data_IF_104390596388
#
_entry.id   IF_104390596388
#
_cell.length_a   1.000
_cell.length_b   1.000
_cell.length_c   1.000
_cell.angle_alpha   90.00
_cell.angle_beta   90.00
_cell.angle_gamma   90.00
#
_symmetry.space_group_name_H-M   'P 1'
#
loop_
_entity.id
_entity.type
_entity.pdbx_description
1 polymer ?
#
# COMPACT_ATOMS: atom_id res chain seq x y z
N UNK A 1 -1.08 -19.35 8.59
CA UNK A 1 0.12 -20.20 8.26
C UNK A 1 0.31 -20.63 7.15
N UNK A 2 1.65 -20.02 6.14
CA UNK A 2 1.55 -20.92 4.49
C UNK A 2 2.73 -21.61 4.63
N UNK A 3 3.15 -22.52 3.52
CA UNK A 3 3.64 -23.96 3.69
C UNK A 3 5.21 -23.54 3.12
N UNK A 4 6.14 -23.84 4.08
CA UNK A 4 7.33 -23.34 3.36
C UNK A 4 8.16 -25.00 2.59
N UNK A 5 7.89 -25.02 1.60
CA UNK A 5 8.70 -26.00 0.79
C UNK A 5 9.76 -25.85 -0.03
N UNK A 6 10.63 -25.25 1.00
CA UNK A 6 12.38 -25.29 0.43
C UNK A 6 13.02 -26.32 0.39
N UNK A 7 12.59 -26.82 1.57
CA UNK A 7 12.97 -28.24 1.67
C UNK A 7 12.44 -29.67 1.45
N UNK A 8 11.59 -29.32 0.27
CA UNK A 8 10.75 -30.52 -0.16
C UNK A 8 11.37 -31.63 -1.23
N UNK A 9 12.10 -31.29 -1.81
CA UNK A 9 13.43 -32.08 -2.47
C UNK A 9 14.41 -31.85 -1.77
N UNK A 10 15.04 -33.27 -1.61
CA UNK A 10 16.60 -33.67 -0.59
C UNK A 10 17.62 -33.66 -2.07
N UNK A 11 19.02 -33.26 -2.09
CA UNK A 11 20.02 -33.36 -2.70
C UNK A 11 20.01 -34.43 -3.44
N UNK A 12 19.37 -35.57 -3.71
CA UNK A 12 19.41 -36.47 -4.13
C UNK A 12 18.14 -36.98 -4.91
N UNK A 13 17.14 -35.74 -4.84
CA UNK A 13 15.67 -35.55 -5.94
C UNK A 13 14.75 -36.12 -4.86
N UNK A 14 15.16 -36.63 -4.22
CA UNK A 14 13.55 -37.71 -3.30
C UNK A 14 12.70 -36.50 -2.85
N UNK A 15 11.26 -36.63 -3.12
CA UNK A 15 10.28 -35.52 -2.37
C UNK A 15 10.01 -35.96 -1.19
N UNK A 16 10.49 -34.89 0.53
CA UNK A 16 9.86 -35.88 1.08
C UNK A 16 9.05 -34.81 2.09
N UNK A 17 7.63 -34.97 1.78
CA UNK A 17 6.44 -33.96 2.08
C UNK A 17 6.42 -34.05 3.82
N UNK A 18 7.50 -34.75 5.22
CA UNK A 18 7.59 -34.60 6.23
C UNK A 18 8.31 -33.47 6.43
N UNK A 19 9.25 -32.88 5.43
CA UNK A 19 9.88 -31.66 5.79
C UNK A 19 9.96 -30.19 5.15
N UNK A 20 7.74 -30.42 4.76
CA UNK A 20 7.41 -28.87 4.70
C UNK A 20 7.24 -28.41 6.49
N UNK A 21 7.95 -27.44 6.69
CA UNK A 21 7.34 -26.74 7.73
C UNK A 21 6.72 -25.54 7.81
N UNK A 22 6.30 -24.25 8.18
CA UNK A 22 5.43 -23.44 8.55
C UNK A 22 5.64 -22.19 8.71
N UNK A 23 5.27 -21.22 7.91
CA UNK A 23 5.76 -19.78 8.46
C UNK A 23 4.30 -18.60 8.11
N UNK A 24 4.49 -17.49 9.26
CA UNK A 24 3.35 -16.86 8.81
C UNK A 24 4.34 -15.28 8.64
N UNK A 25 3.24 -14.41 7.76
CA UNK A 25 3.73 -12.67 7.91
C UNK A 25 2.82 -12.18 8.26
N UNK A 26 3.34 -11.05 9.06
CA UNK A 26 2.57 -9.86 9.87
C UNK A 26 2.42 -8.70 9.26
N UNK A 27 1.93 -8.09 9.30
CA UNK A 27 1.86 -6.43 9.10
C UNK A 27 1.08 -5.74 10.19
N UNK A 28 2.54 -4.55 10.70
CA UNK A 28 1.58 -3.44 11.49
C UNK A 28 2.01 -2.47 11.23
N UNK A 29 0.82 -1.20 11.34
CA UNK A 29 0.90 -0.20 11.14
C UNK A 29 0.74 0.78 12.14
N UNK A 30 1.27 1.71 12.17
CA UNK A 30 0.88 3.18 13.04
C UNK A 30 0.73 4.01 12.63
N UNK A 31 -0.22 4.86 12.84
CA UNK A 31 -0.71 6.31 12.15
C UNK A 31 -0.74 7.70 12.95
N UNK A 32 0.05 8.49 12.36
CA UNK A 32 -0.26 9.34 13.17
C UNK A 32 -0.91 10.94 12.07
N UNK A 33 -2.14 11.40 12.24
CA UNK A 33 -2.79 12.42 11.74
C UNK A 33 -3.06 13.59 12.67
N UNK A 34 -2.98 14.43 11.65
CA UNK A 34 -3.88 15.91 11.82
C UNK A 34 -4.17 16.74 11.29
N UNK A 35 -5.13 17.00 11.59
CA UNK A 35 -6.23 18.12 10.58
C UNK A 35 -6.74 19.20 11.23
N UNK A 36 -6.88 20.20 10.79
CA UNK A 36 -7.28 21.82 11.04
C UNK A 36 -8.13 22.39 10.04
N UNK A 37 -8.93 22.95 10.23
CA UNK A 37 -9.97 23.95 9.64
C UNK A 37 -8.83 25.42 9.60
N UNK A 38 -9.30 25.91 7.78
CA UNK A 38 -8.38 26.85 7.36
C UNK A 38 -9.60 28.03 8.15
N UNK A 39 -8.80 29.39 8.12
CA UNK A 39 -9.37 30.62 8.19
C UNK A 39 -10.72 30.83 6.83
N UNK A 40 -10.34 30.49 5.83
CA UNK A 40 -11.20 30.06 4.50
C UNK A 40 -12.57 29.33 5.06
N UNK A 41 -13.30 29.74 4.87
CA UNK A 41 -14.88 29.16 5.09
C UNK A 41 -14.87 27.91 4.22
N UNK A 42 -15.26 27.07 4.66
CA UNK A 42 -15.22 25.27 4.24
C UNK A 42 -14.06 24.95 3.85
N UNK A 43 -12.56 24.98 3.93
CA UNK A 43 -11.86 25.07 3.36
C UNK A 43 -10.79 24.13 4.50
N UNK A 44 -10.62 23.17 4.84
CA UNK A 44 -9.89 21.90 5.56
C UNK A 44 -8.62 21.53 4.95
N UNK A 45 -7.40 21.27 5.92
CA UNK A 45 -6.48 20.62 5.53
C UNK A 45 -6.26 19.26 6.45
N UNK A 46 -5.42 17.95 6.01
CA UNK A 46 -5.08 17.12 6.89
C UNK A 46 -3.48 16.70 6.36
N UNK A 47 -2.69 16.03 7.54
CA UNK A 47 -1.60 15.63 7.09
C UNK A 47 -1.55 14.35 7.52
N UNK A 48 -1.03 12.96 7.18
CA UNK A 48 -0.81 12.06 7.81
C UNK A 48 0.53 11.33 7.53
N UNK A 49 1.23 11.26 8.36
CA UNK A 49 1.87 10.25 8.89
C UNK A 49 2.17 8.57 9.61
N UNK A 50 2.83 7.27 8.23
CA UNK A 50 2.98 6.55 8.73
C UNK A 50 4.47 5.70 9.01
N UNK A 51 3.97 4.86 9.61
CA UNK A 51 5.44 4.01 9.85
C UNK A 51 4.41 2.65 10.01
N UNK A 52 4.99 1.43 8.95
CA UNK A 52 4.55 0.10 8.36
C UNK A 52 5.67 -0.93 8.90
N UNK A 53 5.68 -1.96 9.63
CA UNK A 53 6.43 -2.98 9.69
C UNK A 53 5.91 -4.08 8.99
N UNK A 54 6.56 -4.65 8.43
CA UNK A 54 6.23 -6.14 7.93
C UNK A 54 7.26 -7.19 8.00
N UNK A 55 6.70 -8.52 8.29
CA UNK A 55 7.27 -9.17 8.77
C UNK A 55 6.92 -10.99 8.17
N UNK A 56 7.76 -11.52 7.45
CA UNK A 56 7.62 -12.68 6.59
C UNK A 56 8.76 -13.74 6.90
N UNK A 57 7.77 -14.28 7.77
CA UNK A 57 8.17 -15.64 8.30
C UNK A 57 9.64 -15.63 9.17
N UNK A 58 10.67 -16.32 9.38
CA UNK A 58 12.48 -15.99 9.25
C UNK A 58 12.87 -15.17 8.01
N UNK A 59 12.44 -14.99 6.71
CA UNK A 59 12.71 -14.77 5.50
C UNK A 59 13.27 -13.53 5.38
N UNK A 60 11.99 -11.89 6.12
CA UNK A 60 12.57 -10.95 5.67
C UNK A 60 11.82 -10.13 6.40
N UNK A 61 12.20 -8.87 7.11
CA UNK A 61 11.35 -8.12 7.35
C UNK A 61 11.55 -6.69 6.64
N UNK A 62 10.71 -5.87 7.17
CA UNK A 62 10.77 -4.40 6.51
C UNK A 62 9.98 -2.80 7.49
N UNK A 63 10.91 -2.05 7.26
CA UNK A 63 10.07 -0.79 7.92
C UNK A 63 10.00 0.20 6.31
N UNK A 64 9.03 0.83 6.79
CA UNK A 64 7.58 1.86 5.79
C UNK A 64 7.43 2.77 6.52
N UNK A 65 8.20 3.90 5.74
CA UNK A 65 7.65 5.54 6.03
C UNK A 65 6.84 5.93 5.00
N UNK A 66 5.96 6.54 5.14
CA UNK A 66 4.61 7.30 4.14
C UNK A 66 4.02 8.80 4.93
N UNK A 67 4.01 9.47 4.12
CA UNK A 67 3.54 10.90 4.17
C UNK A 67 2.38 11.08 2.97
N UNK A 68 1.34 11.44 3.57
CA UNK A 68 -0.23 11.92 3.03
C UNK A 68 -0.60 13.29 3.67
N UNK A 69 -0.40 13.90 2.27
CA UNK A 69 -1.41 15.34 3.08
C UNK A 69 -2.65 15.55 2.04
N UNK A 70 -4.00 16.00 2.51
CA UNK A 70 -5.28 16.13 2.07
C UNK A 70 -5.36 17.73 2.37
N UNK A 71 -6.61 18.00 1.57
CA UNK A 71 -7.35 19.16 1.55
C UNK A 71 -8.67 18.71 0.98
N UNK A 72 -9.53 19.48 1.76
CA UNK A 72 -10.80 19.54 1.43
C UNK A 72 -11.72 20.77 1.64
N UNK A 73 -12.85 21.00 0.65
CA UNK A 73 -13.54 21.77 0.50
C UNK A 73 -15.28 21.92 0.68
N UNK A 74 -16.06 22.12 2.01
CA UNK A 74 -17.55 22.00 2.17
C UNK A 74 -18.03 23.40 1.48
N UNK A 75 -18.95 23.18 1.04
CA UNK A 75 -19.98 24.37 1.00
C UNK A 75 -20.98 24.50 2.24
N UNK A 76 -21.71 25.79 2.28
CA UNK A 76 -22.54 25.50 3.09
C UNK A 76 -23.94 24.76 2.75
N UNK A 77 -24.12 24.00 1.35
CA UNK A 77 -25.10 23.03 0.84
C UNK A 77 -25.15 21.83 0.33
N UNK A 78 -23.76 21.53 1.91
CA UNK A 78 -23.36 20.20 1.95
C UNK A 78 -22.79 19.13 0.60
N UNK A 79 -22.27 20.15 -0.14
CA UNK A 79 -21.19 19.83 -1.42
C UNK A 79 -19.69 19.52 -0.64
N UNK A 80 -18.65 18.25 -0.91
CA UNK A 80 -17.57 18.09 -0.53
C UNK A 80 -16.82 18.04 -1.61
N UNK A 81 -15.63 18.35 -1.75
CA UNK A 81 -14.62 18.03 -2.73
C UNK A 81 -13.16 18.04 -2.54
N UNK A 82 -12.82 16.52 -2.54
CA UNK A 82 -11.48 16.44 -1.69
C UNK A 82 -10.52 16.28 -2.63
N UNK A 83 -9.13 16.53 -2.48
CA UNK A 83 -8.03 16.15 -3.05
C UNK A 83 -6.87 15.52 -1.56
N UNK A 84 -6.43 14.09 -2.04
CA UNK A 84 -5.51 13.81 -1.27
C UNK A 84 -4.58 13.32 -1.92
N UNK A 85 -3.18 13.82 -1.96
CA UNK A 85 -1.83 13.08 -2.42
C UNK A 85 -1.49 12.19 -1.29
N UNK A 86 -1.04 10.57 -1.87
CA UNK A 86 -0.64 9.66 -0.53
C UNK A 86 0.78 9.83 -1.11
N UNK A 87 1.70 9.37 -0.27
CA UNK A 87 2.91 8.87 0.00
C UNK A 87 3.64 9.73 -0.92
N UNK A 88 3.46 10.91 -0.45
CA UNK A 88 4.17 12.60 -0.99
C UNK A 88 5.91 12.49 -0.77
N UNK A 89 6.43 11.45 0.02
CA UNK A 89 7.84 11.36 0.00
C UNK A 89 8.84 10.20 -0.43
N UNK A 90 7.76 9.41 -1.53
CA UNK A 90 7.80 8.30 -1.48
C UNK A 90 7.57 6.94 0.06
N UNK A 91 6.79 6.26 -0.11
CA UNK A 91 7.04 5.41 0.77
C UNK A 91 8.60 4.21 0.20
N UNK A 92 9.16 4.39 0.91
CA UNK A 92 10.61 3.52 1.08
C UNK A 92 10.58 2.15 2.05
N UNK A 93 10.53 1.28 1.65
CA UNK A 93 10.18 0.27 2.60
C UNK A 93 11.34 -0.28 2.89
N UNK A 94 12.79 0.02 3.63
CA UNK A 94 13.65 -1.16 3.55
C UNK A 94 13.88 -2.48 4.20
N UNK A 95 13.85 -3.36 3.34
CA UNK A 95 13.97 -5.12 3.41
C UNK A 95 15.43 -5.39 4.32
N UNK A 96 15.14 -6.06 5.45
CA UNK A 96 16.38 -6.99 6.15
C UNK A 96 16.16 -8.22 6.04
N UNK A 97 16.92 -9.05 4.83
CA UNK A 97 16.54 -10.44 4.68
C UNK A 97 17.83 -11.19 5.14
N UNK A 98 17.08 -12.26 5.38
CA UNK A 98 18.06 -13.14 6.32
C UNK A 98 18.68 -13.99 5.06
N UNK A 99 20.22 -13.78 4.75
CA UNK A 99 20.88 -14.29 3.66
C UNK A 99 21.33 -15.88 3.97
N UNK A 100 21.08 -16.37 5.67
CA UNK A 100 21.36 -17.58 5.66
C UNK A 100 20.02 -18.49 5.31
N UNK A 101 18.73 -17.51 5.72
CA UNK A 101 17.60 -18.59 4.96
C UNK A 101 17.50 -18.26 3.60
N UNK A 102 18.15 -17.60 2.92
CA UNK A 102 18.03 -17.64 1.13
C UNK A 102 19.02 -18.54 0.79
N UNK A 103 20.01 -18.93 1.23
CA UNK A 103 21.21 -19.67 0.79
C UNK A 103 20.43 -20.83 0.47
N UNK A 104 19.38 -21.39 1.49
CA UNK A 104 18.60 -22.58 1.55
C UNK A 104 18.07 -22.58 0.29
N UNK A 105 17.60 -21.46 0.19
CA UNK A 105 16.42 -21.31 -1.52
C UNK A 105 17.13 -21.23 -2.56
N UNK A 106 18.32 -20.72 -2.63
CA UNK A 106 19.19 -20.16 -3.99
C UNK A 106 19.08 -21.07 -4.66
N UNK A 107 19.39 -22.36 -4.46
CA UNK A 107 20.28 -23.30 -5.48
C UNK A 107 18.97 -24.12 -5.33
N UNK A 108 17.30 -24.11 -5.27
CA UNK A 108 16.92 -25.24 -4.76
C UNK A 108 15.51 -25.83 -6.28
N UNK A 109 16.18 -24.86 -7.11
CA UNK A 109 16.19 -25.50 -8.33
C UNK A 109 17.13 -25.14 -9.90
N UNK A 110 17.54 -25.99 -10.06
CA UNK A 110 18.75 -25.91 -11.26
C UNK A 110 18.96 -25.18 -12.20
N UNK A 111 19.59 -24.29 -12.57
CA UNK A 111 19.57 -23.46 -13.91
C UNK A 111 18.45 -22.52 -13.40
N UNK A 112 18.28 -22.22 -11.96
CA UNK A 112 16.97 -20.88 -12.26
C UNK A 112 17.63 -20.47 -10.47
N UNK A 113 19.09 -20.11 -10.45
CA UNK A 113 19.87 -19.02 -9.20
C UNK A 113 19.24 -18.19 -8.70
N UNK A 114 18.58 -17.93 -7.81
CA UNK A 114 17.94 -16.45 -7.64
C UNK A 114 19.07 -15.81 -7.06
N UNK A 115 19.00 -14.34 -7.04
CA UNK A 115 19.53 -13.01 -7.10
C UNK A 115 18.86 -12.50 -5.53
N UNK A 116 20.05 -12.23 -5.03
CA UNK A 116 19.21 -11.74 -3.61
C UNK A 116 18.56 -10.69 -3.98
N UNK A 117 17.19 -10.43 -3.10
CA UNK A 117 16.30 -9.75 -3.83
C UNK A 117 16.47 -8.11 -3.65
N UNK A 118 16.21 -7.25 -4.00
CA UNK A 118 16.06 -5.33 -4.11
C UNK A 118 15.73 -5.31 -2.65
N UNK A 119 16.62 -4.44 -1.69
CA UNK A 119 16.40 -4.29 0.06
C UNK A 119 15.85 -3.21 0.00
N UNK A 120 15.23 -2.31 -1.26
CA UNK A 120 14.50 -0.83 -1.35
C UNK A 120 13.66 -1.04 -1.85
N UNK A 121 12.07 -1.22 -1.66
CA UNK A 121 10.65 -0.92 -2.54
C UNK A 121 10.49 0.36 -2.57
N UNK A 122 10.04 1.21 -3.36
CA UNK A 122 9.80 2.43 -3.62
C UNK A 122 8.48 2.26 -3.84
N UNK A 123 7.55 2.78 -3.31
CA UNK A 123 6.03 3.37 -3.72
C UNK A 123 5.96 4.81 -4.47
N UNK A 124 5.38 4.82 -5.84
CA UNK A 124 5.01 5.76 -6.40
C UNK A 124 3.97 6.96 -5.67
N UNK A 125 3.97 8.05 -5.68
CA UNK A 125 3.13 9.22 -5.10
C UNK A 125 1.54 8.44 -5.65
N UNK A 126 0.85 9.14 -4.90
CA UNK A 126 -0.43 8.78 -5.48
C UNK A 126 -1.86 9.96 -5.57
N UNK A 127 -2.29 10.39 -6.31
CA UNK A 127 -3.27 11.47 -6.22
C UNK A 127 -4.69 10.90 -6.55
N UNK A 128 -5.70 10.81 -5.38
CA UNK A 128 -6.92 10.63 -4.93
C UNK A 128 -8.19 12.19 -5.21
N UNK A 129 -8.70 12.15 -5.87
CA UNK A 129 -9.90 13.29 -6.46
C UNK A 129 -11.34 12.59 -6.27
N UNK A 130 -11.92 13.36 -4.98
CA UNK A 130 -13.48 12.68 -4.61
C UNK A 130 -14.08 14.47 -4.56
N UNK A 131 -15.56 14.17 -5.15
CA UNK A 131 -16.40 14.58 -4.79
C UNK A 131 -17.92 13.99 -4.28
N UNK A 132 -18.46 14.75 -3.62
CA UNK A 132 -20.08 14.19 -2.30
C UNK A 132 -20.78 15.14 -2.36
N UNK A 133 -21.96 14.92 -2.21
CA UNK A 133 -23.08 15.42 -1.88
C UNK A 133 -24.02 14.56 -1.20
N UNK A 134 -24.24 15.28 0.07
CA UNK A 134 -25.27 14.88 1.30
C UNK A 134 -26.40 15.54 0.78
N UNK A 135 -27.54 14.69 0.90
CA UNK A 135 -28.98 15.12 0.71
C UNK A 135 -29.61 14.26 1.80
N UNK A 136 -30.16 15.73 2.36
CA UNK A 136 -31.22 15.61 3.70
C UNK A 136 -32.33 15.31 3.34
N UNK A 137 -33.58 14.39 3.84
CA UNK A 137 -34.96 13.92 3.64
C UNK A 137 -35.49 14.12 4.85
N UNK A 138 -36.02 14.94 5.16
CA UNK A 138 -36.44 15.17 6.23
C UNK A 138 -35.24 14.87 7.61
N UNK A 139 -36.41 14.70 8.81
CA UNK A 139 -35.16 14.79 10.32
C UNK A 139 -34.48 13.45 10.07
N UNK A 140 -34.83 12.27 9.24
CA UNK A 140 -34.12 10.60 9.90
C UNK A 140 -33.40 10.71 8.81
N UNK A 141 -33.42 10.69 7.51
CA UNK A 141 -32.90 10.22 6.42
C UNK A 141 -31.45 11.27 5.70
N UNK A 142 -30.70 10.29 5.14
CA UNK A 142 -29.41 10.77 4.08
C UNK A 142 -29.01 10.06 3.27
N UNK A 143 -28.88 10.51 2.48
CA UNK A 143 -28.37 10.07 1.19
C UNK A 143 -26.80 10.87 0.99
N UNK A 144 -25.88 10.15 0.70
CA UNK A 144 -24.43 10.62 0.27
C UNK A 144 -24.25 9.77 -0.89
N UNK A 145 -24.22 10.80 -1.94
CA UNK A 145 -23.54 10.65 -3.20
C UNK A 145 -22.08 10.91 -3.40
N UNK A 146 -21.47 10.00 -3.92
CA UNK A 146 -20.11 10.11 -3.91
C UNK A 146 -19.47 9.35 -5.35
N UNK A 147 -18.03 10.50 -6.15
CA UNK A 147 -17.78 10.10 -6.91
C UNK A 147 -16.19 10.24 -6.74
N UNK A 148 -15.27 9.34 -7.09
CA UNK A 148 -14.03 9.40 -7.22
C UNK A 148 -13.17 8.88 -8.04
N UNK A 149 -11.81 9.42 -8.10
CA UNK A 149 -11.15 9.24 -9.57
C UNK A 149 -9.85 9.26 -8.72
N UNK A 150 -8.81 7.81 -8.50
CA UNK A 150 -7.40 7.42 -8.00
C UNK A 150 -6.90 8.17 -9.88
N UNK A 151 -5.46 8.75 -9.43
CA UNK A 151 -4.50 8.93 -10.64
C UNK A 151 -3.37 8.26 -9.77
N UNK A 152 -2.49 7.84 -10.44
CA UNK A 152 -1.21 6.83 -10.60
C UNK A 152 -0.57 7.84 -11.60
N UNK A 153 0.54 7.96 -11.27
CA UNK A 153 2.09 8.23 -11.77
C UNK A 153 2.90 7.35 -12.67
N UNK A 154 2.46 6.63 -13.28
CA UNK A 154 2.96 5.50 -13.94
C UNK A 154 2.15 5.35 -15.21
N UNK A 155 2.69 4.34 -16.13
CA UNK A 155 1.42 3.97 -17.43
C UNK A 155 0.95 2.65 -16.71
N UNK A 156 -0.16 2.33 -16.91
CA UNK A 156 -1.30 1.02 -16.21
C UNK A 156 -2.26 0.62 -17.46
N UNK A 157 -2.76 -0.15 -17.17
CA UNK A 157 -3.97 -0.75 -17.82
C UNK A 157 -5.63 0.15 -17.40
N UNK A 158 -5.35 1.12 -16.69
CA UNK A 158 -6.47 1.91 -16.15
C UNK A 158 -7.21 2.59 -17.13
N UNK A 159 -8.52 3.13 -17.22
CA UNK A 159 -9.37 3.68 -18.41
C UNK A 159 -8.78 4.96 -19.23
N UNK A 160 -8.36 5.50 -18.88
CA UNK A 160 -7.25 6.76 -18.80
C UNK A 160 -6.00 6.43 -18.58
N UNK A 161 -4.85 6.54 -19.56
CA UNK A 161 -3.83 5.61 -19.84
C UNK A 161 -2.78 6.52 -20.42
N UNK A 162 -1.39 7.36 -19.48
CA UNK A 162 -0.67 7.89 -21.00
C UNK A 162 0.71 7.58 -20.06
N UNK A 163 1.65 7.92 -20.56
CA UNK A 163 3.08 7.81 -20.20
C UNK A 163 3.33 8.30 -18.67
N UNK A 164 2.73 9.42 -18.24
CA UNK A 164 3.10 10.31 -17.20
C UNK A 164 2.22 9.76 -16.36
N UNK A 165 0.79 9.26 -16.25
CA UNK A 165 -0.11 9.46 -15.51
C UNK A 165 -1.74 8.52 -15.93
N UNK A 166 -2.09 7.49 -15.36
CA UNK A 166 -3.31 6.71 -15.63
C UNK A 166 -4.19 6.80 -14.21
N UNK A 167 -5.60 7.07 -15.09
CA UNK A 167 -6.64 7.40 -14.17
C UNK A 167 -7.69 6.15 -14.27
N UNK A 168 -8.45 6.06 -13.08
CA UNK A 168 -9.31 5.16 -12.93
C UNK A 168 -10.58 5.41 -11.89
N UNK A 169 -11.69 5.24 -11.94
CA UNK A 169 -12.87 5.51 -11.02
C UNK A 169 -12.30 4.53 -9.87
N UNK A 170 -12.17 5.08 -8.64
CA UNK A 170 -11.56 4.60 -7.52
C UNK A 170 -12.76 3.03 -6.65
#
# INVERSE_FOLDING_TARGET
DILNTTQLIDEQGNINYDRISLFSTADYGLTFSYARKLPVQGLNYGVNAKVIRRIIGNFASSWGFGLDAAIQFETNNNWKFGIMARDITTTFNAWAIDEDEFETIKDAVEGQNQELPETTEITIPKLQIGISKKFNFNYDYTLLAAANLNVRFEENNDIISTSFASVNPA
#
